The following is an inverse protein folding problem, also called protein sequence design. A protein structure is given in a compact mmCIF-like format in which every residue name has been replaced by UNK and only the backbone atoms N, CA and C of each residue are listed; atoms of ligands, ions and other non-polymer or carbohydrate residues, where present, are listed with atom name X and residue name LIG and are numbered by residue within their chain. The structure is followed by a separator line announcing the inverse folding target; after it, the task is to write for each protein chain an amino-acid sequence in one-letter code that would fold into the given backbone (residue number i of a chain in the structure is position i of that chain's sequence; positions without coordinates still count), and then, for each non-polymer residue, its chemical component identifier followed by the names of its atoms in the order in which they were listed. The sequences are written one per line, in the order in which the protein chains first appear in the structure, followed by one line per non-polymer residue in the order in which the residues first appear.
data_IF_180521862639
#
_entry.id   IF_180521862639
#
_cell.length_a   1.000
_cell.length_b   1.000
_cell.length_c   1.000
_cell.angle_alpha   90.00
_cell.angle_beta   90.00
_cell.angle_gamma   90.00
#
_symmetry.space_group_name_H-M   'P 1'
#
loop_
_entity.id
_entity.type
_entity.pdbx_description
1 polymer ?
#
# COMPACT_ATOMS: atom_id res chain seq x y z
N UNK A 1 3.14 -18.88 -8.63
CA UNK A 1 4.10 -17.18 -8.76
C UNK A 1 4.69 -17.37 -7.39
N UNK A 2 6.24 -17.69 -7.98
CA UNK A 2 6.34 -16.59 -5.85
C UNK A 2 7.92 -16.27 -6.62
N UNK A 3 8.34 -15.15 -5.29
CA UNK A 3 9.93 -14.49 -5.32
C UNK A 3 10.47 -15.31 -4.95
N UNK A 4 11.61 -15.58 -5.80
CA UNK A 4 12.94 -16.64 -5.85
C UNK A 4 13.73 -16.28 -5.26
N UNK A 5 14.31 -14.82 -5.65
CA UNK A 5 15.49 -14.40 -5.26
C UNK A 5 15.05 -12.87 -5.46
N UNK A 6 16.06 -12.12 -4.31
CA UNK A 6 15.73 -10.74 -4.34
C UNK A 6 17.08 -9.73 -4.34
N UNK A 7 17.85 -8.84 -5.07
CA UNK A 7 19.13 -8.71 -4.49
C UNK A 7 18.60 -6.71 -5.01
N UNK A 8 19.66 -6.29 -4.03
CA UNK A 8 19.76 -4.83 -3.56
C UNK A 8 20.88 -4.04 -3.38
N UNK A 9 21.18 -3.04 -3.68
CA UNK A 9 22.10 -2.33 -3.91
C UNK A 9 21.92 -1.17 -3.28
N UNK A 10 22.91 -0.64 -2.81
CA UNK A 10 22.54 1.06 -1.78
C UNK A 10 21.58 1.12 -1.80
N UNK A 11 21.07 0.64 -0.93
CA UNK A 11 19.11 0.73 -0.33
C UNK A 11 19.19 0.95 1.26
N UNK A 12 18.90 2.04 1.77
CA UNK A 12 18.71 1.90 3.14
C UNK A 12 19.93 1.60 3.97
N UNK A 13 19.93 0.43 4.64
CA UNK A 13 21.08 0.08 5.09
C UNK A 13 21.97 -1.16 4.47
N UNK A 14 21.05 -1.70 3.24
CA UNK A 14 22.16 -2.12 2.43
C UNK A 14 22.93 -1.88 1.61
N UNK A 15 24.17 -2.21 1.57
CA UNK A 15 25.59 -1.89 0.13
C UNK A 15 25.31 -2.96 -1.05
N UNK A 16 25.06 -4.03 -0.61
CA UNK A 16 24.89 -5.22 -1.80
C UNK A 16 24.54 -6.06 -1.38
N UNK A 17 23.61 -6.97 -0.70
CA UNK A 17 22.71 -8.05 -0.44
C UNK A 17 21.93 -8.91 -1.27
N UNK A 18 21.65 -10.22 -1.39
CA UNK A 18 21.25 -11.01 -2.08
C UNK A 18 20.56 -12.26 -1.44
N UNK A 19 19.18 -12.47 -1.09
CA UNK A 19 18.69 -13.85 -0.68
C UNK A 19 17.98 -13.85 -1.53
N UNK A 20 17.90 -15.59 -1.91
CA UNK A 20 18.17 -16.46 -2.41
C UNK A 20 15.83 -17.13 -1.68
N UNK A 21 15.38 -17.42 -2.47
CA UNK A 21 14.50 -17.43 -1.32
C UNK A 21 13.17 -19.08 -2.07
N UNK A 22 13.04 -19.87 -1.06
CA UNK A 22 12.47 -20.94 -0.89
C UNK A 22 10.56 -20.84 -1.79
N UNK A 23 10.61 -19.74 -2.06
CA UNK A 23 9.28 -19.37 -2.55
C UNK A 23 7.81 -19.71 -1.66
N UNK A 24 8.10 -20.36 -0.57
CA UNK A 24 7.12 -20.18 0.57
C UNK A 24 7.43 -19.02 1.79
N UNK A 25 6.63 -19.20 2.87
CA UNK A 25 7.00 -17.82 3.96
C UNK A 25 8.36 -18.05 4.67
N UNK A 26 8.64 -16.41 4.81
CA UNK A 26 10.52 -15.94 5.13
C UNK A 26 9.97 -14.99 6.54
N UNK A 27 10.68 -16.18 7.26
CA UNK A 27 10.97 -15.33 8.90
C UNK A 27 12.19 -14.40 8.61
N UNK A 28 12.01 -13.35 8.95
CA UNK A 28 13.23 -12.36 9.24
C UNK A 28 13.48 -11.93 10.51
N UNK A 29 14.71 -12.69 11.13
CA UNK A 29 14.92 -12.06 12.71
C UNK A 29 15.79 -11.79 12.74
N UNK A 30 16.25 -10.81 14.24
CA UNK A 30 16.90 -9.76 14.38
C UNK A 30 17.20 -9.08 15.51
N UNK A 31 18.11 -8.36 16.18
CA UNK A 31 17.74 -7.20 16.92
C UNK A 31 17.42 -6.06 16.11
N UNK A 32 16.78 -5.00 16.83
CA UNK A 32 15.85 -3.74 16.22
C UNK A 32 17.30 -3.35 15.71
N UNK A 33 16.71 -2.33 14.51
CA UNK A 33 18.03 -1.60 13.86
C UNK A 33 18.49 -2.37 12.58
N UNK A 34 18.55 -3.76 12.67
CA UNK A 34 18.83 -4.60 11.94
C UNK A 34 18.52 -4.53 10.60
N UNK A 35 17.52 -3.74 9.72
CA UNK A 35 17.38 -3.56 8.67
C UNK A 35 16.35 -4.35 7.89
N UNK A 36 16.04 -5.58 8.96
CA UNK A 36 14.32 -6.51 8.72
C UNK A 36 13.36 -5.72 8.05
N UNK A 37 12.54 -4.31 8.40
CA UNK A 37 11.87 -3.36 8.00
C UNK A 37 12.44 -2.89 6.21
N UNK A 38 13.96 -2.73 6.50
CA UNK A 38 14.83 -2.35 5.03
C UNK A 38 14.08 -3.19 4.01
N UNK A 39 14.58 -4.62 4.07
CA UNK A 39 14.12 -5.56 3.27
C UNK A 39 12.16 -5.74 2.63
N UNK A 40 11.51 -5.51 4.05
CA UNK A 40 10.15 -5.26 3.87
C UNK A 40 9.89 -4.18 3.07
N UNK A 41 10.75 -3.04 2.51
CA UNK A 41 10.58 -1.73 2.09
C UNK A 41 10.93 -2.20 0.99
N UNK A 42 11.74 -3.07 0.28
CA UNK A 42 12.83 -3.28 -0.80
C UNK A 42 11.37 -3.98 -1.56
N UNK A 43 10.76 -4.89 -1.03
CA UNK A 43 9.80 -5.96 -1.65
C UNK A 43 8.38 -4.50 -1.98
N UNK A 44 7.82 -4.05 -0.85
CA UNK A 44 7.04 -3.22 -1.32
C UNK A 44 7.11 -2.69 -2.37
N UNK A 45 8.47 -2.02 -2.84
CA UNK A 45 8.67 -1.37 -3.75
C UNK A 45 8.84 -1.85 -5.36
N UNK A 46 8.74 -3.13 -5.51
CA UNK A 46 7.78 -3.92 -6.51
C UNK A 46 6.22 -3.39 -6.50
N UNK A 47 5.97 -2.24 -6.56
CA UNK A 47 4.94 -2.15 -6.68
C UNK A 47 4.60 -0.46 -7.32
N UNK A 48 3.59 -0.18 -7.81
CA UNK A 48 3.47 1.33 -7.93
C UNK A 48 3.45 2.31 -6.61
N UNK A 49 3.92 3.55 -6.76
CA UNK A 49 3.98 4.34 -5.43
C UNK A 49 5.20 4.61 -4.65
N UNK A 50 5.19 5.03 -3.44
CA UNK A 50 5.94 5.08 -2.60
C UNK A 50 6.66 3.77 -1.48
N UNK A 51 6.49 2.62 -1.67
CA UNK A 51 6.34 1.20 -0.88
C UNK A 51 5.99 1.76 0.54
N UNK A 52 6.49 1.11 1.37
CA UNK A 52 5.93 0.54 2.71
C UNK A 52 5.67 2.18 3.60
N UNK A 53 7.14 2.13 3.16
CA UNK A 53 7.17 3.89 4.23
C UNK A 53 6.81 5.21 3.96
N UNK A 54 6.55 5.04 2.54
CA UNK A 54 5.83 6.27 1.89
C UNK A 54 7.69 7.64 1.62
N UNK A 55 8.52 7.11 1.44
CA UNK A 55 9.55 7.43 1.25
C UNK A 55 10.02 8.20 -0.18
N UNK A 56 10.50 9.30 0.03
CA UNK A 56 10.71 10.18 -1.45
C UNK A 56 11.69 8.88 -2.38
N UNK A 57 12.10 8.94 -3.52
CA UNK A 57 12.94 7.83 -3.97
C UNK A 57 14.72 8.47 -3.73
N UNK A 58 14.58 9.72 -3.10
CA UNK A 58 16.01 10.02 -3.05
C UNK A 58 16.39 9.71 -1.72
N UNK A 59 15.22 9.71 -1.04
CA UNK A 59 15.60 9.34 0.92
C UNK A 59 15.95 7.88 1.05
N UNK A 60 15.85 6.93 -0.33
CA UNK A 60 15.64 5.28 -0.09
C UNK A 60 17.32 4.77 -0.34
N UNK A 61 17.93 6.03 -0.66
CA UNK A 61 19.68 5.28 -1.41
C UNK A 61 20.29 5.65 -0.15
N UNK A 62 20.95 4.28 0.01
CA UNK A 62 22.08 4.25 1.13
C UNK A 62 23.13 5.66 1.48
N UNK A 63 22.78 5.93 2.96
CA UNK A 63 23.83 7.22 2.91
C UNK A 63 24.76 6.42 3.74
N UNK A 64 26.35 6.77 4.16
CA UNK A 64 27.13 7.02 5.12
C UNK A 64 27.16 7.92 5.77
N UNK A 65 28.25 7.80 6.91
CA UNK A 65 28.48 9.13 7.49
C UNK A 65 28.85 9.87 7.32
N UNK A 66 29.33 11.25 6.67
CA UNK A 66 29.48 12.48 5.58
C UNK A 66 29.18 12.66 4.73
N UNK A 67 28.24 12.02 3.65
CA UNK A 67 27.19 12.07 2.40
C UNK A 67 26.59 12.67 2.78
N UNK A 68 26.50 14.08 1.85
CA UNK A 68 25.32 14.89 1.70
C UNK A 68 23.96 14.36 1.07
N UNK A 69 23.93 13.35 0.32
CA UNK A 69 22.84 12.58 -0.34
C UNK A 69 23.04 11.39 -0.17
N UNK A 70 21.78 10.66 -0.18
CA UNK A 70 21.94 9.14 -0.57
C UNK A 70 22.30 8.82 -1.93
N UNK A 71 23.07 7.51 -2.16
CA UNK A 71 23.51 6.99 -3.40
C UNK A 71 22.46 6.25 -4.24
N UNK A 72 22.75 6.36 -5.54
CA UNK A 72 21.90 5.63 -6.78
C UNK A 72 21.22 4.18 -6.17
N UNK A 73 20.22 4.12 -6.18
CA UNK A 73 19.84 2.26 -6.16
C UNK A 73 19.59 1.22 -6.80
N UNK A 74 19.38 0.00 -6.23
CA UNK A 74 18.55 -0.76 -7.46
C UNK A 74 18.41 -1.79 -6.63
N UNK A 75 16.78 -1.98 -6.93
CA UNK A 75 16.43 -3.72 -6.45
C UNK A 75 15.97 -4.15 -7.58
N UNK A 76 16.44 -5.26 -7.25
CA UNK A 76 16.16 -6.58 -8.50
C UNK A 76 15.36 -8.20 -7.77
N UNK A 77 14.17 -8.40 -8.48
CA UNK A 77 13.79 -9.77 -8.14
C UNK A 77 13.51 -10.39 -9.18
N UNK A 78 13.68 -11.79 -9.11
CA UNK A 78 13.40 -12.88 -9.91
C UNK A 78 11.87 -13.72 -9.50
N UNK A 79 11.08 -13.59 -9.98
CA UNK A 79 9.59 -14.18 -9.69
C UNK A 79 10.29 -15.65 -10.62
N UNK A 80 9.46 -16.64 -10.26
CA UNK A 80 9.56 -17.67 -10.94
C UNK A 80 7.74 -17.92 -11.07
N UNK A 81 7.18 -18.24 -12.46
CA UNK A 81 5.84 -18.01 -12.72
C UNK A 81 6.08 -19.63 -13.81
N UNK A 82 4.73 -19.97 -14.08
CA UNK A 82 4.98 -21.01 -14.81
C UNK A 82 4.84 -21.15 -16.39
N UNK A 83 5.20 -20.10 -16.53
CA UNK A 83 5.61 -19.74 -18.22
C UNK A 83 7.06 -19.68 -18.30
N UNK A 84 8.07 -19.29 -16.99
CA UNK A 84 9.50 -19.43 -16.90
C UNK A 84 9.39 -18.65 -15.72
N UNK A 85 10.87 -18.34 -15.82
CA UNK A 85 10.99 -16.63 -14.65
C UNK A 85 11.09 -15.34 -15.08
N UNK A 86 10.91 -14.48 -14.80
CA UNK A 86 10.41 -12.98 -14.97
C UNK A 86 11.28 -11.91 -14.25
N UNK A 87 11.74 -11.36 -14.24
CA UNK A 87 12.86 -10.53 -13.41
C UNK A 87 12.46 -9.21 -13.90
N UNK A 88 11.82 -8.30 -11.65
CA UNK A 88 11.68 -7.10 -11.76
C UNK A 88 12.66 -6.35 -11.74
N UNK A 89 12.35 -5.72 -11.79
CA UNK A 89 13.49 -4.51 -11.08
C UNK A 89 13.47 -2.64 -11.33
N UNK A 90 13.40 -2.03 -9.81
CA UNK A 90 13.19 -0.93 -9.78
C UNK A 90 14.28 -0.26 -9.30
N UNK A 91 14.59 1.38 -8.89
CA UNK A 91 15.42 1.75 -8.35
C UNK A 91 15.92 3.47 -8.99
N UNK A 92 17.13 4.06 -8.66
CA UNK A 92 17.18 5.46 -9.79
C UNK A 92 18.40 5.35 -9.94
N UNK A 93 19.05 6.24 -11.00
CA UNK A 93 20.49 5.83 -11.60
C UNK A 93 20.94 7.18 -11.28
N UNK A 94 20.24 8.42 -11.12
CA UNK A 94 20.94 9.53 -10.65
C UNK A 94 20.04 10.17 -9.26
N UNK A 95 20.59 10.56 -8.60
CA UNK A 95 20.09 11.19 -7.51
C UNK A 95 20.22 12.97 -7.80
N UNK A 96 19.29 13.41 -6.39
CA UNK A 96 18.72 14.82 -6.60
C UNK A 96 17.83 14.93 -6.76
N UNK A 97 17.69 16.69 -7.22
CA UNK A 97 16.17 16.90 -7.72
C UNK A 97 15.07 16.19 -8.97
N UNK A 98 16.03 15.49 -9.74
CA UNK A 98 15.54 14.69 -10.95
C UNK A 98 15.67 13.25 -10.27
N UNK A 99 15.82 12.93 -9.15
CA UNK A 99 16.07 11.91 -8.52
C UNK A 99 14.08 11.09 -9.15
N UNK A 100 14.12 10.30 -10.20
CA UNK A 100 13.13 9.54 -10.78
C UNK A 100 13.32 7.72 -10.38
N UNK A 101 12.31 7.35 -9.94
CA UNK A 101 12.20 5.98 -9.94
C UNK A 101 12.04 5.09 -11.42
N UNK A 102 13.01 4.31 -12.10
CA UNK A 102 12.87 3.77 -12.95
C UNK A 102 12.54 2.03 -12.83
N UNK A 103 11.57 1.85 -13.63
CA UNK A 103 11.02 0.50 -13.29
C UNK A 103 11.62 -0.78 -14.82
N UNK A 104 12.18 -1.75 -14.69
CA UNK A 104 12.40 -2.49 -15.73
C UNK A 104 11.87 -4.04 -15.36
N UNK A 105 10.92 -4.35 -16.62
CA UNK A 105 10.73 -6.06 -16.42
C UNK A 105 11.75 -6.91 -17.56
N UNK A 106 12.00 -7.44 -17.24
CA UNK A 106 13.21 -8.93 -18.40
C UNK A 106 13.84 -7.46 -18.96
N UNK A 107 14.58 -6.87 -18.28
CA UNK A 107 15.35 -5.30 -18.63
C UNK A 107 15.08 -4.46 -19.48
N UNK A 108 13.95 -4.18 -19.71
CA UNK A 108 12.87 -3.43 -20.62
C UNK A 108 12.27 -2.31 -19.63
N UNK A 109 12.29 -1.01 -20.03
CA UNK A 109 11.88 -0.04 -19.21
C UNK A 109 10.49 -0.16 -19.24
N UNK A 110 9.56 -0.01 -18.02
CA UNK A 110 7.86 -0.42 -18.10
C UNK A 110 7.50 0.63 -17.30
N UNK A 111 6.61 0.86 -17.20
CA UNK A 111 5.22 2.02 -16.61
C UNK A 111 5.11 0.76 -15.23
N UNK A 112 4.92 1.72 -14.02
CA UNK A 112 5.39 1.41 -12.30
C UNK A 112 3.96 0.43 -12.43
N UNK A 113 2.78 0.77 -13.31
CA UNK A 113 1.54 -0.25 -13.15
C UNK A 113 1.30 -1.68 -13.40
N UNK A 114 2.54 -1.82 -14.49
CA UNK A 114 2.97 -3.43 -15.03
C UNK A 114 3.23 -4.21 -14.10
N UNK A 115 4.44 -3.86 -13.09
CA UNK A 115 4.37 -4.85 -11.87
C UNK A 115 3.22 -5.11 -11.31
N UNK A 116 2.32 -5.10 -11.04
CA UNK A 116 1.04 -5.63 -10.50
C UNK A 116 0.54 -6.64 -11.76
N UNK A 117 0.98 -6.54 -12.90
CA UNK A 117 0.43 -7.81 -13.77
C UNK A 117 1.46 -9.26 -12.94
N UNK A 118 2.67 -9.07 -12.10
CA UNK A 118 3.20 -10.04 -11.59
C UNK A 118 3.21 -10.24 -10.28
N UNK A 119 3.11 -9.56 -9.02
CA UNK A 119 3.48 -9.12 -8.34
C UNK A 119 2.57 -8.24 -7.08
N UNK A 120 1.48 -8.85 -6.03
CA UNK A 120 1.00 -7.68 -5.49
C UNK A 120 1.33 -8.06 -4.33
N UNK A 121 2.10 -6.99 -3.62
CA UNK A 121 2.56 -6.95 -2.05
C UNK A 121 1.39 -6.13 -1.26
N UNK A 122 0.99 -7.42 -0.40
CA UNK A 122 -0.09 -6.18 0.30
C UNK A 122 1.00 -6.17 2.26
N UNK A 123 0.53 -5.25 2.43
CA UNK A 123 1.30 -4.95 4.11
C UNK A 123 0.68 -4.67 5.43
N UNK A 124 1.38 -5.15 6.36
CA UNK A 124 0.89 -4.92 7.60
C UNK A 124 1.95 -4.09 8.36
N UNK A 125 1.82 -2.63 9.39
CA UNK A 125 3.28 -2.23 9.46
C UNK A 125 2.97 -1.56 10.73
N UNK A 126 3.65 -1.17 11.61
CA UNK A 126 3.11 -0.93 12.85
C UNK A 126 2.34 0.51 13.10
N UNK A 127 2.48 1.32 12.30
CA UNK A 127 2.08 2.75 11.60
C UNK A 127 0.50 2.78 11.71
N UNK A 128 0.15 1.44 11.26
CA UNK A 128 -1.15 0.99 10.79
C UNK A 128 -1.73 0.70 12.13
N UNK A 129 -1.42 0.24 13.15
CA UNK A 129 -2.03 -0.32 14.27
C UNK A 129 -3.23 0.52 14.88
N UNK A 130 -3.02 1.48 14.40
CA UNK A 130 -4.21 2.78 15.16
C UNK A 130 -4.81 3.38 14.01
N UNK A 131 -4.45 2.70 12.85
CA UNK A 131 -5.14 3.45 11.80
C UNK A 131 -6.72 4.21 11.92
N UNK A 132 -7.69 3.91 12.49
CA UNK A 132 -8.91 4.05 12.89
C UNK A 132 -9.05 5.29 13.73
N UNK A 133 -7.75 5.42 14.79
CA UNK A 133 -7.77 6.77 15.25
C UNK A 133 -6.90 7.95 14.65
N UNK A 134 -6.60 7.06 13.38
CA UNK A 134 -5.43 8.33 12.93
C UNK A 134 -5.87 9.44 12.05
N UNK A 135 -5.58 10.60 11.57
CA UNK A 135 -6.31 11.06 10.44
C UNK A 135 -7.00 10.38 9.45
N UNK A 136 -8.38 11.12 8.52
CA UNK A 136 -8.71 10.34 7.65
C UNK A 136 -8.18 10.27 6.50
N UNK A 137 -6.97 11.01 6.49
CA UNK A 137 -6.38 11.13 4.85
C UNK A 137 -5.28 9.13 4.92
N UNK A 138 -5.39 9.43 6.44
CA UNK A 138 -3.93 8.11 6.45
C UNK A 138 -4.64 6.99 6.32
N UNK A 139 -6.12 6.58 6.88
CA UNK A 139 -7.29 6.00 6.25
C UNK A 139 -7.24 5.57 5.14
N UNK A 140 -7.53 6.49 4.29
CA UNK A 140 -7.94 6.78 3.19
C UNK A 140 -6.68 6.28 2.24
N UNK A 141 -5.62 6.51 2.22
CA UNK A 141 -4.28 6.12 1.79
C UNK A 141 -4.34 4.99 2.13
N UNK A 142 -4.40 3.83 3.08
CA UNK A 142 -4.52 2.65 3.61
C UNK A 142 -5.31 2.00 2.44
N UNK A 143 -7.04 2.17 2.61
CA UNK A 143 -7.63 1.78 1.54
C UNK A 143 -6.89 1.89 0.32
N UNK A 144 -6.94 2.86 -0.55
CA UNK A 144 -6.28 2.85 -1.84
C UNK A 144 -5.13 2.22 -2.09
N UNK A 145 -4.60 1.61 -1.38
CA UNK A 145 -3.34 0.43 -1.56
C UNK A 145 -4.17 -0.79 -1.53
N UNK A 146 -5.16 -1.46 -0.70
CA UNK A 146 -6.19 -2.27 -0.84
C UNK A 146 -6.37 -2.32 -2.21
N UNK A 147 -7.15 -1.05 -2.45
CA UNK A 147 -7.78 -1.28 -3.84
C UNK A 147 -6.73 -0.88 -4.96
N UNK A 148 -5.63 -0.67 -4.75
CA UNK A 148 -4.18 -0.90 -6.05
C UNK A 148 -4.43 -2.41 -6.05
N UNK A 149 -3.89 -3.20 -5.15
CA UNK A 149 -3.92 -4.21 -5.41
C UNK A 149 -4.78 -4.72 -6.03
N UNK A 150 -5.94 -4.86 -6.28
CA UNK A 150 -7.30 -5.22 -6.55
C UNK A 150 -7.78 -4.89 -7.70
N UNK A 151 -7.41 -4.02 -8.44
CA UNK A 151 -7.41 -2.97 -9.62
C UNK A 151 -5.76 -2.32 -9.75
N UNK A 152 -5.65 -2.46 -10.75
CA UNK A 152 -3.99 -2.24 -10.87
C UNK A 152 -4.22 -0.80 -11.78
N UNK A 153 -4.91 0.00 -12.37
CA UNK A 153 -5.14 1.16 -12.96
C UNK A 153 -5.44 2.52 -11.82
N UNK A 154 -6.27 1.83 -10.46
CA UNK A 154 -6.52 2.82 -9.38
C UNK A 154 -5.21 3.56 -9.26
N UNK A 155 -4.18 3.05 -9.04
CA UNK A 155 -3.21 4.02 -8.90
C UNK A 155 -3.01 5.10 -10.02
N UNK A 156 -2.93 4.54 -11.17
CA UNK A 156 -2.26 5.79 -12.03
C UNK A 156 -3.56 6.79 -12.17
N UNK A 157 -5.08 6.57 -11.59
CA UNK A 157 -5.91 7.17 -11.37
C UNK A 157 -6.09 8.48 -9.94
N UNK A 158 -5.38 7.82 -8.72
CA UNK A 158 -5.13 8.32 -7.83
C UNK A 158 -3.91 9.35 -8.27
N UNK A 159 -3.43 8.89 -8.84
CA UNK A 159 -2.12 9.76 -9.29
C UNK A 159 -2.15 10.94 -10.06
N UNK A 160 -2.79 10.90 -11.15
CA UNK A 160 -3.55 12.06 -11.82
C UNK A 160 -4.38 12.68 -11.01
N UNK A 161 -5.40 12.53 -10.71
CA UNK A 161 -6.18 13.47 -9.74
C UNK A 161 -4.94 14.26 -8.95
N UNK A 162 -4.53 13.25 -7.90
CA UNK A 162 -3.74 14.66 -6.62
C UNK A 162 -2.60 15.09 -8.28
N UNK A 163 -2.30 15.12 -9.01
CA UNK A 163 -1.76 16.12 -9.79
C UNK A 163 -2.28 16.73 -10.19
N UNK A 164 -3.27 16.83 -11.05
CA UNK A 164 -4.45 18.08 -11.25
C UNK A 164 -4.80 18.76 -9.79
N UNK A 165 -5.15 17.78 -8.87
CA UNK A 165 -5.55 19.02 -7.60
C UNK A 165 -4.34 19.78 -7.07
N UNK A 166 -3.18 19.50 -6.76
CA UNK A 166 -2.29 20.05 -6.55
C UNK A 166 -1.83 21.34 -7.67
N UNK A 167 -2.17 21.30 -9.07
CA UNK A 167 -2.16 22.31 -10.32
C UNK A 167 -3.26 23.42 -9.75
N UNK A 168 -4.53 22.73 -9.75
CA UNK A 168 -5.44 23.20 -9.49
C UNK A 168 -5.43 24.67 -8.29
N UNK A 169 -4.70 23.97 -7.31
CA UNK A 169 -4.93 24.61 -5.78
C UNK A 169 -3.51 25.98 -6.24
N UNK A 170 -2.51 24.90 -6.73
CA UNK A 170 -1.37 26.66 -7.04
C UNK A 170 -2.09 27.16 -7.96
N UNK A 171 -3.30 27.27 -9.09
CA UNK A 171 -3.36 28.63 -9.17
C UNK A 171 -4.79 29.15 -8.86
N UNK A 172 -5.20 28.55 -7.81
CA UNK A 172 -6.36 29.45 -7.06
C UNK A 172 -5.40 30.27 -6.43
N UNK A 173 -4.47 29.55 -5.49
CA UNK A 173 -3.48 30.62 -4.81
C UNK A 173 -2.89 31.04 -5.55
N UNK A 174 -2.56 31.61 -6.34
CA UNK A 174 -1.70 32.35 -6.61
C UNK A 174 -2.04 34.35 -6.94
N UNK A 175 -2.09 35.02 -5.95
CA UNK A 175 -2.18 36.41 -5.23
C UNK A 175 -1.53 37.26 -6.59
N UNK A 176 -1.05 36.88 -7.12
CA UNK A 176 -0.06 38.25 -8.21
C UNK A 176 -0.98 37.91 -9.68
N UNK A 177 -1.24 36.60 -10.09
CA UNK A 177 -2.68 36.54 -11.14
C UNK A 177 -3.44 35.88 -10.82
N UNK A 178 -4.61 36.16 -11.59
CA UNK A 178 -5.84 35.37 -11.92
C UNK A 178 -5.98 34.67 -12.22
N UNK A 179 -6.44 33.54 -11.89
CA UNK A 179 -6.46 32.14 -12.75
C UNK A 179 -7.05 32.54 -14.11
N UNK A 180 -6.47 31.68 -14.99
CA UNK A 180 -7.25 31.58 -16.10
C UNK A 180 -8.55 30.56 -16.22
N UNK A 181 -9.51 31.20 -16.72
CA UNK A 181 -10.97 30.50 -16.37
C UNK A 181 -10.63 29.27 -16.86
N UNK A 182 -10.22 28.82 -18.37
CA UNK A 182 -10.33 28.07 -19.08
C UNK A 182 -9.11 26.88 -18.64
N UNK A 183 -7.95 27.50 -17.67
CA UNK A 183 -7.13 26.50 -17.82
C UNK A 183 -7.81 25.51 -16.59
N UNK A 184 -8.63 26.48 -15.85
CA UNK A 184 -9.03 25.86 -14.50
C UNK A 184 -10.06 24.53 -14.88
N UNK A 185 -11.12 25.26 -16.15
CA UNK A 185 -12.30 24.23 -16.05
C UNK A 185 -11.60 22.70 -16.86
N UNK A 186 -10.36 22.67 -17.41
CA UNK A 186 -9.70 22.22 -18.12
C UNK A 186 -9.23 20.98 -16.51
N UNK A 187 -8.20 21.21 -15.53
CA UNK A 187 -8.20 21.04 -14.66
C UNK A 187 -9.31 20.03 -14.06
N UNK A 188 -10.70 20.46 -13.85
CA UNK A 188 -11.76 20.21 -12.79
C UNK A 188 -12.07 19.15 -13.90
N UNK A 189 -12.31 18.83 -14.81
CA UNK A 189 -12.64 18.31 -15.90
C UNK A 189 -11.74 17.21 -15.37
N UNK A 190 -10.73 17.09 -15.43
CA UNK A 190 -9.52 15.89 -14.99
C UNK A 190 -9.67 15.36 -14.14
N UNK A 191 -9.82 16.54 -13.19
CA UNK A 191 -10.44 16.05 -11.12
C UNK A 191 -11.54 15.29 -11.26
N UNK A 192 -12.69 15.87 -12.17
CA UNK A 192 -13.99 15.40 -12.09
C UNK A 192 -14.30 13.54 -12.59
N UNK A 193 -13.08 13.42 -14.29
CA UNK A 193 -12.71 12.13 -13.94
C UNK A 193 -12.36 11.27 -13.29
N UNK A 194 -10.86 11.79 -12.83
CA UNK A 194 -10.64 10.38 -12.23
C UNK A 194 -10.93 10.63 -11.42
N UNK A 195 -11.72 11.38 -10.07
CA UNK A 195 -12.35 11.28 -9.29
C UNK A 195 -13.61 10.50 -8.97
N UNK A 196 -14.94 10.40 -10.15
CA UNK A 196 -15.68 9.21 -10.64
C UNK A 196 -15.05 8.10 -10.58
N UNK A 197 -14.05 8.03 -11.46
CA UNK A 197 -13.14 6.64 -11.36
C UNK A 197 -12.73 6.30 -10.17
N UNK A 198 -12.46 6.92 -9.12
CA UNK A 198 -11.67 6.54 -7.93
C UNK A 198 -12.71 6.00 -7.19
N UNK A 199 -14.31 6.72 -6.96
CA UNK A 199 -14.95 6.49 -6.10
C UNK A 199 -15.64 5.38 -6.53
N UNK A 200 -15.91 5.02 -7.55
CA UNK A 200 -16.68 3.45 -8.23
C UNK A 200 -15.48 2.48 -7.76
N UNK A 201 -14.21 2.62 -8.10
CA UNK A 201 -12.87 1.74 -8.10
C UNK A 201 -13.37 1.20 -6.51
N UNK A 202 -13.42 2.39 -5.59
CA UNK A 202 -13.13 2.11 -3.55
C UNK A 202 -14.42 1.44 -3.31
N UNK A 203 -16.33 2.15 -4.30
CA UNK A 203 -16.97 1.29 -3.57
C UNK A 203 -16.91 -0.24 -4.01
N UNK A 204 -16.44 -0.45 -5.67
CA UNK A 204 -16.17 -1.66 -5.66
C UNK A 204 -15.35 -2.59 -5.11
N UNK A 205 -14.28 -2.27 -4.58
CA UNK A 205 -13.21 -2.92 -3.69
C UNK A 205 -13.97 -3.06 -2.42
N UNK A 206 -14.15 -2.26 -1.68
CA UNK A 206 -15.01 -2.03 -0.71
C UNK A 206 -16.19 -3.04 -0.46
N UNK A 207 -16.94 -3.12 -1.20
CA UNK A 207 -17.91 -4.39 -1.43
C UNK A 207 -17.39 -5.82 -1.19
N UNK A 208 -16.44 -5.73 -2.09
CA UNK A 208 -15.19 -7.10 -2.29
C UNK A 208 -14.54 -7.71 -0.73
N UNK A 209 -14.25 -6.37 -0.55
CA UNK A 209 -13.43 -6.69 0.79
C UNK A 209 -14.15 -6.93 1.95
N UNK A 210 -15.39 -6.48 2.08
CA UNK A 210 -16.62 -6.65 3.06
C UNK A 210 -16.32 -8.27 3.18
N UNK A 211 -17.30 -8.98 1.68
CA UNK A 211 -17.32 -9.87 1.23
C UNK A 211 -16.67 -10.64 1.63
N UNK A 212 -14.72 -10.35 1.57
CA UNK A 212 -13.88 -11.41 2.26
C UNK A 212 -14.05 -11.26 3.45
N UNK A 213 -13.89 -10.22 4.37
CA UNK A 213 -14.35 -10.66 5.77
C UNK A 213 -15.29 -11.65 6.24
N UNK A 214 -16.53 -10.91 5.77
CA UNK A 214 -17.81 -11.93 5.89
C UNK A 214 -17.40 -13.30 5.84
N UNK A 215 -16.75 -14.01 4.48
CA UNK A 215 -16.49 -15.44 4.47
C UNK A 215 -14.92 -15.83 5.65
N UNK A 216 -14.65 -15.02 5.89
CA UNK A 216 -13.66 -15.47 7.09
C UNK A 216 -14.18 -15.32 8.43
N UNK A 217 -15.50 -15.45 8.91
CA UNK A 217 -16.42 -15.23 10.14
C UNK A 217 -15.83 -16.04 11.18
N UNK A 218 -15.34 -17.46 10.91
CA UNK A 218 -15.23 -18.04 11.93
C UNK A 218 -13.37 -18.18 12.22
N UNK A 219 -12.70 -17.03 11.34
CA UNK A 219 -11.54 -16.68 12.55
C UNK A 219 -11.41 -16.08 13.36
N UNK A 220 -10.12 -16.10 14.13
CA UNK A 220 -10.62 -15.14 15.83
C UNK A 220 -9.65 -14.41 15.69
N UNK A 221 -10.41 -13.60 14.51
CA UNK A 221 -9.89 -11.96 14.21
C UNK A 221 -11.40 -11.07 14.45
N UNK A 222 -11.58 -9.97 15.15
CA UNK A 222 -12.69 -9.59 15.14
C UNK A 222 -13.22 -8.45 13.72
N UNK A 223 -14.62 -9.02 13.75
CA UNK A 223 -15.26 -8.45 12.39
C UNK A 223 -15.54 -7.27 12.19
N UNK A 224 -15.74 -6.19 11.01
CA UNK A 224 -15.57 -5.21 11.03
C UNK A 224 -16.78 -4.85 9.68
N UNK A 225 -17.28 -4.08 10.03
CA UNK A 225 -19.09 -3.52 8.68
C UNK A 225 -17.94 -2.13 8.39
N UNK A 226 -17.88 -2.27 7.26
CA UNK A 226 -16.77 -0.82 6.15
C UNK A 226 -17.91 -0.03 5.52
N UNK A 227 -17.23 0.87 5.85
CA UNK A 227 -17.95 2.20 5.18
C UNK A 227 -16.92 3.21 4.75
N UNK A 228 -17.64 3.95 3.70
CA UNK A 228 -17.01 5.30 2.63
C UNK A 228 -17.61 6.33 3.15
N UNK A 229 -17.54 7.23 3.24
CA UNK A 229 -17.87 8.57 3.65
C UNK A 229 -17.70 9.37 2.67
N UNK A 230 -18.02 9.57 1.97
CA UNK A 230 -17.80 10.86 0.49
C UNK A 230 -18.89 11.27 -0.70
N UNK A 231 -19.30 12.18 -1.00
CA UNK A 231 -20.63 12.18 -1.95
C UNK A 231 -20.36 11.57 -3.01
N UNK A 232 -19.37 11.51 -3.39
CA UNK A 232 -18.73 10.45 -4.85
C UNK A 232 -18.94 9.32 -4.53
N UNK A 233 -18.36 8.68 -3.68
CA UNK A 233 -18.57 7.16 -2.97
C UNK A 233 -20.02 6.77 -2.62
N UNK A 234 -21.00 8.04 -1.91
CA UNK A 234 -22.01 7.54 -1.57
C UNK A 234 -23.17 7.26 -2.84
N UNK A 235 -23.34 8.50 -4.27
CA UNK A 235 -23.72 8.42 -5.29
C UNK A 235 -23.27 7.08 -5.54
N UNK A 236 -21.90 6.47 -5.76
CA UNK A 236 -21.62 5.34 -6.70
C UNK A 236 -22.38 4.27 -5.47
N UNK A 237 -22.33 4.23 -4.47
CA UNK A 237 -23.34 2.86 -3.22
C UNK A 237 -24.49 3.10 -3.62
N UNK A 238 -25.47 4.35 -4.20
CA UNK A 238 -26.64 4.53 -4.58
C UNK A 238 -27.26 4.24 -5.83
N UNK A 239 -25.85 3.75 -7.03
CA UNK A 239 -26.37 3.34 -7.85
C UNK A 239 -25.93 4.02 -9.35
N UNK A 240 -25.41 5.31 -8.52
CA UNK A 240 -25.38 6.61 -9.92
C UNK A 240 -24.25 6.08 -10.77
N UNK A 241 -24.51 6.17 -12.19
CA UNK A 241 -23.47 6.18 -13.15
C UNK A 241 -21.83 6.78 -12.56
N UNK A 242 -20.70 6.39 -13.45
CA UNK A 242 -19.95 7.47 -13.57
C UNK A 242 -19.83 8.73 -14.62
N UNK A 243 -21.28 9.28 -15.34
CA UNK A 243 -21.46 10.53 -15.96
C UNK A 243 -21.86 11.81 -14.45
N UNK A 244 -22.61 10.93 -13.95
CA UNK A 244 -23.97 11.55 -12.65
C UNK A 244 -22.79 12.35 -11.47
N UNK A 245 -21.84 11.06 -11.32
CA UNK A 245 -20.57 11.45 -10.24
C UNK A 245 -19.72 12.47 -10.73
N UNK A 246 -19.33 12.28 -12.46
CA UNK A 246 -18.55 13.07 -12.79
C UNK A 246 -19.13 14.62 -13.12
N UNK A 247 -20.18 14.86 -13.15
CA UNK A 247 -20.93 15.94 -12.84
C UNK A 247 -21.29 16.30 -12.11
N UNK A 248 -21.35 15.99 -10.88
CA UNK A 248 -21.25 15.88 -9.47
C UNK A 248 -20.39 17.02 -8.92
N UNK A 249 -19.28 16.15 -9.33
CA UNK A 249 -17.71 16.57 -8.73
C UNK A 249 -17.39 17.91 -9.95
N UNK A 250 -17.81 17.99 -11.17
CA UNK A 250 -17.42 18.79 -11.76
C UNK A 250 -18.23 20.51 -11.48
N UNK A 251 -19.44 20.33 -11.21
CA UNK A 251 -20.64 21.62 -10.67
C UNK A 251 -19.64 21.91 -9.07
N UNK A 252 -19.28 21.03 -8.43
CA UNK A 252 -18.97 21.06 -6.63
C UNK A 252 -17.28 22.07 -6.72
N UNK A 253 -16.34 21.35 -7.67
CA UNK A 253 -15.02 21.84 -8.38
C UNK A 253 -15.58 23.55 -8.18
N UNK A 254 -15.95 23.91 -9.35
CA UNK A 254 -16.55 25.38 -10.12
C UNK A 254 -17.08 25.95 -8.62
N UNK A 255 -18.09 25.51 -8.26
CA UNK A 255 -18.82 26.16 -6.89
C UNK A 255 -17.37 26.13 -5.62
N UNK A 256 -16.53 25.23 -5.08
CA UNK A 256 -15.38 25.50 -4.41
C UNK A 256 -14.39 26.79 -4.44
N UNK A 257 -14.11 27.05 -5.95
CA UNK A 257 -12.98 27.76 -6.52
C UNK A 257 -12.93 28.93 -5.22
N UNK A 258 -13.32 29.97 -4.93
CA UNK A 258 -13.53 30.96 -3.64
C UNK A 258 -13.15 30.40 -2.76
N UNK A 259 -13.62 29.38 -2.15
CA UNK A 259 -13.33 28.65 -0.85
C UNK A 259 -12.23 28.07 -0.87
N UNK A 260 -11.67 27.12 -1.99
CA UNK A 260 -10.47 26.24 -1.86
C UNK A 260 -9.34 27.64 -1.84
N UNK A 261 -9.37 28.23 -3.02
CA UNK A 261 -8.47 29.38 -2.84
C UNK A 261 -8.05 30.25 -1.45
N UNK A 262 -9.14 30.87 -1.00
CA UNK A 262 -8.83 31.32 0.06
C UNK A 262 -8.03 30.60 1.16
N UNK A 263 -8.47 28.89 1.48
CA UNK A 263 -8.13 28.22 2.08
C UNK A 263 -7.00 27.56 2.01
N UNK A 264 -6.04 27.90 0.60
CA UNK A 264 -4.80 27.26 0.25
C UNK A 264 -5.32 25.69 -0.32
N UNK A 265 -6.48 25.18 -0.05
CA UNK A 265 -6.44 23.47 -0.23
C UNK A 265 -7.84 23.53 -0.58
N UNK A 266 -7.83 22.09 -1.23
CA UNK A 266 -9.59 22.03 -1.91
C UNK A 266 -10.15 21.26 -0.28
N UNK A 267 -11.18 22.13 -0.32
CA UNK A 267 -12.24 21.36 0.71
C UNK A 267 -13.27 20.47 0.33
N UNK A 268 -13.27 19.86 -1.18
CA UNK A 268 -14.40 19.22 -1.54
C UNK A 268 -13.68 18.33 -2.60
N UNK A 269 -14.34 17.35 -2.64
CA UNK A 269 -13.82 15.74 -3.95
C UNK A 269 -12.98 14.57 -2.96
N UNK A 270 -13.14 13.68 -4.09
CA UNK A 270 -12.53 12.51 -3.31
C UNK A 270 -11.72 11.70 -2.59
N UNK A 271 -10.72 12.71 -2.54
CA UNK A 271 -9.21 12.95 -1.50
C UNK A 271 -9.77 13.04 -0.26
N UNK A 272 -11.16 13.86 0.10
CA UNK A 272 -12.09 13.97 1.51
C UNK A 272 -12.87 13.06 2.01
N UNK A 273 -12.82 12.08 1.41
CA UNK A 273 -13.43 10.30 2.10
C UNK A 273 -12.87 10.01 2.80
N UNK A 274 -13.04 9.04 3.71
CA UNK A 274 -13.39 8.18 4.81
C UNK A 274 -13.61 7.00 4.80
N UNK A 275 -12.33 5.98 5.20
CA UNK A 275 -12.67 4.59 5.73
C UNK A 275 -12.83 4.84 7.00
N UNK A 276 -14.21 4.23 7.30
CA UNK A 276 -14.99 4.05 8.04
C UNK A 276 -15.11 2.34 8.66
N UNK A 277 -15.16 1.83 10.07
CA UNK A 277 -14.95 1.08 10.44
C UNK A 277 -15.84 0.76 11.43
N UNK A 278 -16.92 -0.36 11.38
CA UNK A 278 -17.66 -0.80 13.13
C UNK A 278 -17.65 -1.68 13.19
N UNK A 279 -16.83 -2.52 14.63
CA UNK A 279 -16.47 -3.29 15.03
C UNK A 279 -17.90 -3.82 15.50
N UNK A 280 -18.28 -5.40 14.50
CA UNK A 280 -18.97 -5.58 14.65
C UNK A 280 -19.94 -6.50 16.03
N UNK A 281 -18.80 -7.19 16.66
CA UNK A 281 -19.36 -7.88 18.19
C UNK A 281 -19.51 -6.92 19.11
N UNK A 282 -18.74 -5.62 19.22
CA UNK A 282 -18.75 -4.19 20.37
C UNK A 282 -20.24 -3.46 19.49
N UNK A 283 -20.69 -3.35 18.58
CA UNK A 283 -21.38 -2.32 18.21
C UNK A 283 -20.95 -1.25 18.45
N UNK A 284 -19.77 -0.74 18.19
CA UNK A 284 -19.06 0.98 18.35
C UNK A 284 -17.81 1.12 17.47
N UNK A 285 -17.80 2.30 16.38
CA UNK A 285 -16.13 2.78 15.89
C UNK A 285 -15.56 2.07 16.12
N UNK A 286 -14.39 1.47 15.22
CA UNK A 286 -13.16 0.94 15.20
C UNK A 286 -12.02 1.55 16.16
N UNK A 287 -12.47 2.90 15.86
CA UNK A 287 -11.66 4.21 16.47
C UNK A 287 -11.76 4.17 18.42
N UNK A 288 -12.91 3.44 18.61
CA UNK A 288 -12.68 3.06 20.02
C UNK A 288 -12.67 2.04 20.80
N UNK A 289 -11.99 1.32 20.10
CA UNK A 289 -11.38 0.58 20.43
C UNK A 289 -9.90 0.14 20.73
N UNK A 290 -9.64 -0.35 21.79
CA UNK A 290 -7.88 -0.56 21.82
C UNK A 290 -7.19 -0.36 21.35
N UNK A 291 -5.72 -0.09 21.31
CA UNK A 291 -4.53 -0.58 20.17
C UNK A 291 -4.80 -1.91 19.52
N UNK A 292 -4.72 -2.83 20.83
CA UNK A 292 -4.70 -4.43 20.18
C UNK A 292 -6.35 -5.20 19.35
N UNK A 293 -7.50 -4.00 19.81
CA UNK A 293 -8.52 -4.59 18.73
C UNK A 293 -8.31 -3.42 17.82
N UNK A 294 -8.10 -2.56 17.44
CA UNK A 294 -7.20 -1.71 16.52
C UNK A 294 -6.61 -2.69 15.20
N UNK A 295 -5.70 -3.07 16.10
CA UNK A 295 -4.51 -3.83 15.38
C UNK A 295 -4.63 -5.13 14.72
N UNK A 296 -5.91 -6.23 15.50
CA UNK A 296 -6.27 -7.20 15.06
C UNK A 296 -7.40 -6.98 14.23
N UNK A 297 -8.09 -6.48 13.52
CA UNK A 297 -9.18 -5.68 13.25
C UNK A 297 -8.48 -5.47 11.67
N UNK A 298 -7.44 -4.32 11.78
CA UNK A 298 -6.33 -3.78 10.19
C UNK A 298 -5.50 -5.22 9.89
N UNK A 299 -5.46 -5.78 10.74
CA UNK A 299 -4.85 -7.40 10.41
C UNK A 299 -5.98 -8.11 9.56
N UNK A 300 -6.89 -8.09 10.13
CA UNK A 300 -8.01 -9.17 9.18
C UNK A 300 -9.08 -8.26 7.92
N UNK A 301 -8.26 -7.07 7.64
CA UNK A 301 -8.48 -6.68 6.89
C UNK A 301 -7.60 -6.59 5.47
N UNK A 302 -6.10 -6.92 6.12
CA UNK A 302 -5.21 -7.10 5.06
C UNK A 302 -5.18 -9.03 4.55
N UNK A 303 -5.53 -9.61 5.85
CA UNK A 303 -5.98 -11.33 5.28
C UNK A 303 -6.82 -10.97 4.45
N UNK A 304 -8.33 -10.62 4.61
CA UNK A 304 -8.97 -10.87 4.05
C UNK A 304 -8.89 -10.17 2.31
N UNK A 305 -7.97 -8.91 2.41
CA UNK A 305 -7.90 -8.85 0.68
C UNK A 305 -6.70 -9.68 0.08
N UNK A 306 -5.68 -9.89 1.49
CA UNK A 306 -4.62 -11.48 0.66
C UNK A 306 -5.49 -12.52 0.12
N UNK A 307 -6.71 -13.37 1.20
CA UNK A 307 -6.70 -14.05 0.75
C UNK A 307 -8.11 -13.83 -0.94
N UNK A 308 -8.71 -12.79 -0.92
CA UNK A 308 -8.93 -12.50 -2.37
C UNK A 308 -8.25 -12.48 -3.43
N UNK A 309 -6.77 -11.87 -3.14
CA UNK A 309 -6.08 -11.73 -4.08
C UNK A 309 -5.73 -12.98 -4.52
N UNK A 310 -5.40 -14.13 -3.69
CA UNK A 310 -4.46 -15.22 -4.14
C UNK A 310 -5.83 -16.15 -5.40
N UNK A 311 -7.15 -15.99 -5.07
CA UNK A 311 -8.14 -16.47 -6.19
C UNK A 311 -7.53 -15.95 -7.09
N UNK A 312 -6.80 -14.96 -7.76
CA UNK A 312 -6.48 -14.33 -9.21
C UNK A 312 -5.10 -15.19 -9.67
N UNK A 313 -4.66 -14.34 -10.84
CA UNK A 313 -4.04 -14.83 -11.23
C UNK A 313 -2.36 -14.34 -11.05
N UNK A 314 -2.44 -13.25 -9.97
CA UNK A 314 -1.12 -12.40 -9.76
C UNK A 314 -1.13 -12.84 -8.18
N UNK A 315 -0.20 -13.99 -8.14
CA UNK A 315 0.11 -14.01 -6.49
C UNK A 315 -0.15 -12.96 -5.69
N UNK A 316 -0.97 -12.76 -4.37
CA UNK A 316 -0.15 -11.45 -3.43
C UNK A 316 1.25 -12.02 -2.88
N UNK A 317 1.97 -11.14 -2.20
CA UNK A 317 3.03 -11.20 -0.90
C UNK A 317 3.07 -10.24 0.03
N UNK A 318 2.52 -11.07 0.86
CA UNK A 318 2.04 -10.75 2.36
C UNK A 318 3.43 -10.50 2.87
N UNK A 319 3.28 -8.83 3.25
CA UNK A 319 4.71 -8.18 4.68
C UNK A 319 4.01 -8.11 5.60
N UNK A 320 4.82 -8.89 6.62
CA UNK A 320 3.84 -8.50 8.23
C UNK A 320 5.10 -7.93 9.21
N UNK A 321 5.33 -6.16 9.22
CA UNK A 321 6.41 -5.82 10.13
C UNK A 321 5.91 -5.66 11.29
N UNK A 322 6.85 -6.57 12.01
CA UNK A 322 6.32 -7.01 13.60
C UNK A 322 5.07 -7.20 13.78
N UNK A 323 4.15 -7.73 13.12
CA UNK A 323 2.58 -7.94 13.72
C UNK A 323 2.57 -8.86 13.78
N UNK A 324 3.19 -10.20 13.95
CA UNK A 324 3.34 -11.46 14.85
C UNK A 324 3.47 -11.30 16.36
N UNK A 325 4.60 -10.16 16.75
CA UNK A 325 4.77 -10.11 17.97
C UNK A 325 3.86 -9.74 19.05
N UNK A 326 3.25 -9.32 18.32
CA UNK A 326 1.52 -8.09 19.21
C UNK A 326 0.36 -9.17 19.43
N UNK A 327 0.34 -10.02 18.57
CA UNK A 327 -0.61 -11.04 18.76
C UNK A 327 -0.93 -12.34 20.04
N UNK A 328 -1.59 -12.38 20.67
CA UNK A 328 -1.78 -13.16 21.50
C UNK A 328 -1.57 -14.80 20.77
N UNK A 329 -1.47 -15.47 21.45
CA UNK A 329 -1.29 -17.46 21.13
C UNK A 329 -1.84 -17.47 19.98
N UNK A 330 -3.37 -17.77 20.60
CA UNK A 330 -4.44 -18.10 19.25
C UNK A 330 -4.54 -17.38 18.18
N UNK A 331 -4.37 -16.22 17.89
CA UNK A 331 -4.26 -15.29 16.96
C UNK A 331 -3.11 -15.92 16.38
N UNK A 332 -2.32 -15.68 16.89
CA UNK A 332 -0.83 -15.68 15.87
C UNK A 332 -0.64 -17.46 15.71
N UNK A 333 -1.26 -18.32 16.06
CA UNK A 333 -1.36 -19.63 15.23
C UNK A 333 -2.36 -19.45 14.40
N UNK A 334 -3.26 -19.13 14.39
CA UNK A 334 -4.24 -18.99 13.26
C UNK A 334 -3.70 -17.76 11.89
N UNK A 335 -2.89 -16.96 11.93
CA UNK A 335 -2.33 -16.03 11.40
C UNK A 335 -1.38 -17.11 10.36
N UNK A 336 -0.48 -18.00 11.24
CA UNK A 336 0.53 -18.71 10.56
C UNK A 336 -0.29 -20.47 9.59
N UNK A 337 -1.34 -20.53 10.15
CA UNK A 337 -2.07 -21.38 9.88
C UNK A 337 -3.03 -21.35 8.37
N UNK A 338 -3.18 -19.74 8.17
CA UNK A 338 -4.06 -19.04 6.97
C UNK A 338 -2.99 -18.98 5.81
N UNK A 339 -1.88 -18.44 6.32
CA UNK A 339 -0.48 -18.14 5.36
C UNK A 339 -0.34 -19.60 5.20
N UNK A 340 -0.03 -20.93 5.23
CA UNK A 340 0.33 -22.08 5.14
C UNK A 340 -0.93 -22.68 4.03
N UNK A 341 -2.20 -22.45 4.41
CA UNK A 341 -3.28 -22.83 4.01
C UNK A 341 -3.82 -22.42 2.81
N UNK A 342 -3.69 -21.07 2.52
CA UNK A 342 -3.64 -19.93 1.42
C UNK A 342 -2.22 -19.93 0.24
N UNK A 343 -1.29 -21.16 1.01
CA UNK A 343 0.01 -21.30 0.06
C UNK A 343 0.49 -19.83 -0.35
N UNK A 344 0.65 -18.83 0.38
CA UNK A 344 0.93 -17.60 0.72
C UNK A 344 2.58 -17.15 0.60
N UNK A 345 2.97 -16.58 0.01
CA UNK A 345 4.20 -16.15 -0.01
C UNK A 345 4.24 -14.87 1.30
N UNK A 346 4.66 -15.07 2.54
CA UNK A 346 4.85 -14.04 3.70
C UNK A 346 5.97 -14.25 4.19
N UNK A 347 6.75 -12.83 3.93
CA UNK A 347 7.58 -12.20 4.70
C UNK A 347 7.27 -11.82 5.90
N UNK A 348 7.68 -11.89 7.35
CA UNK A 348 7.58 -11.49 8.71
C UNK A 348 8.84 -10.99 9.64
N UNK A 349 8.56 -10.01 10.31
CA UNK A 349 9.51 -9.85 10.92
C UNK A 349 9.43 -9.58 12.47
N UNK A 350 10.44 -10.32 13.06
CA UNK A 350 10.52 -10.31 14.58
C UNK A 350 12.15 -9.98 15.07
N UNK A 351 12.20 -9.39 16.46
CA UNK A 351 13.29 -9.76 17.26
C UNK A 351 14.52 -11.16 17.76
N UNK A 352 12.96 -12.10 17.65
CA UNK A 352 13.39 -13.61 18.41
C UNK A 352 12.90 -14.35 17.57
N UNK A 353 13.77 -15.37 17.43
CA UNK A 353 13.36 -16.54 16.49
C UNK A 353 12.09 -17.43 17.37
N UNK A 354 12.08 -17.29 18.19
CA UNK A 354 11.61 -18.80 18.78
C UNK A 354 9.98 -17.92 19.16
N UNK A 355 9.47 -16.25 18.47
CA UNK A 355 8.41 -16.38 18.12
C UNK A 355 7.69 -16.84 17.15
N UNK A 356 8.52 -17.87 16.51
CA UNK A 356 7.94 -18.02 14.74
C UNK A 356 8.37 -19.88 14.68
N UNK A 357 8.19 -20.05 15.82
CA UNK A 357 8.88 -21.78 16.79
C UNK A 357 7.80 -22.56 15.67
N UNK A 358 6.27 -22.12 15.53
CA UNK A 358 5.81 -22.98 14.84
C UNK A 358 5.61 -23.18 13.65
N UNK A 359 6.39 -21.91 12.71
CA UNK A 359 6.93 -22.18 11.56
C UNK A 359 8.04 -22.97 11.37
N UNK A 360 8.96 -23.50 12.42
CA UNK A 360 10.20 -24.61 12.06
C UNK A 360 9.64 -25.71 10.95
N UNK A 361 10.77 -25.76 9.93
CA UNK A 361 10.40 -26.89 8.65
C UNK A 361 9.18 -26.31 8.30
N UNK A 362 8.68 -25.39 8.15
CA UNK A 362 7.52 -24.89 7.66
C UNK A 362 8.05 -23.58 6.60
N UNK A 363 8.44 -22.74 7.42
CA UNK A 363 9.81 -21.53 6.64
C UNK A 363 10.82 -21.32 6.79
N UNK A 364 11.35 -20.41 5.68
CA UNK A 364 12.90 -20.52 5.47
C UNK A 364 12.98 -18.73 6.72
N UNK A 365 13.82 -19.34 7.30
CA UNK A 365 14.31 -18.59 8.70
C UNK A 365 15.75 -17.69 8.07
N UNK A 366 15.75 -16.32 8.04
CA UNK A 366 16.94 -15.45 7.66
C UNK A 366 17.40 -14.66 9.15
N UNK A 367 18.36 -14.70 9.33
CA UNK A 367 19.33 -13.94 10.70
C UNK A 367 19.46 -12.29 9.82
N UNK A 368 18.85 -11.03 10.70
CA UNK A 368 19.30 -9.87 9.74
C UNK A 368 20.12 -9.38 10.99
N UNK A 369 20.92 -9.40 10.40
CA UNK A 369 22.31 -8.58 11.31
C UNK A 369 23.11 -6.78 10.53
N UNK A 370 23.73 -6.40 10.93
CA UNK A 370 24.56 -5.23 10.31
C UNK A 370 25.72 -5.68 9.74
N UNK A 371 26.13 -7.19 9.77
CA UNK A 371 27.21 -7.69 8.67
C UNK A 371 26.19 -8.33 7.71
N UNK A 372 24.84 -8.61 7.47
CA UNK A 372 24.68 -8.78 6.31
C UNK A 372 22.79 -9.79 6.92
N UNK A 373 22.91 -10.70 5.68
CA UNK A 373 22.15 -11.89 5.88
C UNK A 373 22.48 -13.05 6.01
N UNK A 374 22.15 -13.75 7.19
CA UNK A 374 22.24 -15.83 7.35
C UNK A 374 21.37 -16.07 6.98
N UNK A 375 21.34 -16.91 6.34
CA UNK A 375 20.06 -18.42 6.51
C UNK A 375 20.25 -19.41 7.68
#
# INVERSE_FOLDING_TARGET
MSLISLAITDFRSYGASRLDLSGGPVVLYGPNGSGKTNLLEAISLLTPGKGLRGATAAEMGRREPGEAMGRPWGIAATLETPDGEIKIGTGVQTMGAAARRIVRIDGETAQPGRMLEHLRPVWATPEQDRLFSDARADRLKFFDRLVFAAHPDHAAVVSNYEKALRERIRLLSDEERRPDPIWLDALEARLSEAGARAALNRVTALKALQDGINARADRPFPQADLGLEGPAEQMAQDGADEADILSMLGEGFVRARARDGAAGRSLFGPHRTDLTALHREKNRPAAEGSSGEQKALVLNLILAQTARLAQGTAQPVLLLDEAPAHLDEARRAALFDEIEMLGLQAFMTGTERDLFAALEGRAQFVSVSPLGLTL
#
